data_IF_801478563272
#
_entry.id   IF_801478563272
#
_cell.length_a   1.000
_cell.length_b   1.000
_cell.length_c   1.000
_cell.angle_alpha   90.00
_cell.angle_beta   90.00
_cell.angle_gamma   90.00
#
_symmetry.space_group_name_H-M   'P 1'
#
loop_
_entity.id
_entity.type
_entity.pdbx_description
1 polymer ?
#
# COMPACT_ATOMS: atom_id res chain seq x y z
N UNK A 1 9.29 29.07 20.26
CA UNK A 1 9.60 30.17 19.33
C UNK A 1 8.29 30.07 18.83
N UNK A 2 8.03 31.67 18.13
CA UNK A 2 6.20 32.05 17.56
C UNK A 2 6.64 31.43 16.39
N UNK A 3 5.55 31.33 15.72
CA UNK A 3 5.67 30.71 14.22
C UNK A 3 5.64 32.04 13.42
N UNK A 4 6.65 32.12 12.86
CA UNK A 4 7.11 33.26 11.64
C UNK A 4 6.42 32.93 10.61
N UNK A 5 5.34 34.44 10.31
CA UNK A 5 4.17 34.63 9.46
C UNK A 5 5.35 35.00 8.06
N UNK A 6 5.70 35.74 7.75
CA UNK A 6 6.63 36.28 7.23
C UNK A 6 8.11 37.06 7.81
N UNK A 7 8.73 37.39 6.84
CA UNK A 7 10.33 37.83 7.06
C UNK A 7 10.52 39.36 7.19
N UNK A 8 10.14 39.63 8.22
CA UNK A 8 10.18 41.17 8.28
C UNK A 8 11.39 42.54 8.04
N UNK A 9 12.61 41.69 8.79
CA UNK A 9 13.94 41.80 8.20
C UNK A 9 14.08 42.45 6.56
N UNK A 10 13.92 40.84 6.31
CA UNK A 10 14.17 40.94 4.50
C UNK A 10 13.30 41.88 3.72
N UNK A 11 12.08 42.20 4.32
CA UNK A 11 11.31 43.01 3.41
C UNK A 11 11.17 44.50 3.88
N UNK A 12 11.67 44.74 4.84
CA UNK A 12 11.81 46.61 5.19
C UNK A 12 13.22 46.32 5.59
N UNK A 13 14.45 45.89 5.74
CA UNK A 13 15.89 46.11 4.86
C UNK A 13 16.28 46.99 6.16
N UNK A 14 15.76 46.79 7.19
CA UNK A 14 16.53 47.71 8.33
C UNK A 14 17.61 47.21 8.74
N UNK A 15 17.69 45.98 8.99
CA UNK A 15 18.98 45.17 9.24
C UNK A 15 18.99 43.62 9.00
N UNK A 16 19.94 42.66 9.22
CA UNK A 16 19.43 41.29 9.04
C UNK A 16 19.43 40.50 10.90
N UNK A 17 18.62 39.73 10.60
CA UNK A 17 18.47 38.64 11.53
C UNK A 17 19.81 38.16 12.40
N UNK A 18 20.75 38.17 11.83
CA UNK A 18 22.18 37.83 12.63
C UNK A 18 22.66 39.00 12.08
N UNK A 19 22.31 40.63 12.24
CA UNK A 19 23.30 41.53 12.47
C UNK A 19 23.19 41.76 14.13
N UNK A 20 24.41 42.36 14.57
CA UNK A 20 24.63 42.99 15.89
C UNK A 20 24.73 44.36 15.66
N UNK A 21 23.91 44.88 14.82
CA UNK A 21 23.77 46.53 14.90
C UNK A 21 22.53 46.52 13.87
N UNK A 22 22.81 48.13 13.60
CA UNK A 22 22.14 48.61 12.31
C UNK A 22 22.87 50.19 11.92
N UNK A 23 23.00 50.23 10.60
CA UNK A 23 23.08 51.41 10.51
C UNK A 23 21.44 51.93 9.94
N UNK A 24 21.81 53.77 9.98
CA UNK A 24 20.88 54.18 9.76
C UNK A 24 19.85 53.87 8.10
N UNK A 25 18.40 53.78 8.46
CA UNK A 25 17.67 53.18 6.76
C UNK A 25 17.70 54.65 6.22
N UNK A 26 18.52 55.52 6.27
CA UNK A 26 18.24 56.91 5.62
C UNK A 26 19.38 56.64 4.24
N UNK A 27 19.19 57.67 3.14
CA UNK A 27 19.98 57.91 2.31
C UNK A 27 20.67 59.26 1.94
N UNK A 28 21.56 59.33 1.81
CA UNK A 28 22.50 60.47 1.54
C UNK A 28 22.30 61.07 0.34
N UNK A 29 22.90 62.11 -0.23
CA UNK A 29 22.98 63.16 -0.89
C UNK A 29 22.98 61.95 -2.61
N UNK A 30 23.83 61.29 -2.16
CA UNK A 30 24.16 60.36 -3.51
C UNK A 30 23.25 59.22 -3.46
N UNK A 31 22.52 59.34 -2.93
CA UNK A 31 21.31 57.84 -2.90
C UNK A 31 21.55 56.66 -2.32
N UNK A 32 23.08 56.61 -1.45
CA UNK A 32 23.65 55.66 -0.79
C UNK A 32 23.18 55.38 0.73
N UNK A 33 22.95 54.22 1.56
CA UNK A 33 22.33 54.14 2.70
C UNK A 33 23.33 54.71 3.77
N UNK A 34 23.15 55.25 5.09
CA UNK A 34 23.40 55.98 5.87
C UNK A 34 24.44 55.18 6.53
N UNK A 35 25.89 55.16 6.60
CA UNK A 35 26.48 54.81 7.41
C UNK A 35 27.04 54.90 8.77
N UNK A 36 26.08 55.66 9.39
CA UNK A 36 25.78 56.17 10.31
C UNK A 36 25.02 54.90 11.52
N UNK A 37 26.04 54.41 12.58
CA UNK A 37 25.14 53.10 13.52
C UNK A 37 23.93 54.15 14.00
N UNK A 38 23.39 52.71 14.44
CA UNK A 38 21.84 53.07 15.46
C UNK A 38 22.42 52.76 16.60
N UNK A 39 22.27 53.97 17.89
CA UNK A 39 22.63 53.14 18.73
C UNK A 39 21.94 51.90 19.24
N UNK A 40 22.64 51.17 20.44
CA UNK A 40 21.99 49.44 20.45
C UNK A 40 20.79 49.57 21.44
N UNK A 41 21.04 50.45 22.14
CA UNK A 41 19.26 50.54 22.39
C UNK A 41 18.23 51.01 21.30
N UNK A 42 18.30 51.63 20.39
CA UNK A 42 17.22 51.78 19.39
C UNK A 42 17.31 50.48 18.48
N UNK A 43 18.87 49.95 18.45
CA UNK A 43 18.96 48.24 17.67
C UNK A 43 17.59 47.69 18.28
N UNK A 44 18.33 47.15 19.54
CA UNK A 44 17.10 46.29 20.33
C UNK A 44 16.09 46.41 20.16
N UNK A 45 15.30 47.72 20.46
CA UNK A 45 13.85 47.90 20.28
C UNK A 45 13.61 48.03 18.65
N UNK A 46 14.18 48.01 17.46
CA UNK A 46 14.06 47.72 16.42
C UNK A 46 14.55 46.47 15.70
N UNK A 47 14.53 45.44 16.99
CA UNK A 47 15.29 43.96 16.54
C UNK A 47 13.28 43.47 16.98
N UNK A 48 12.99 44.07 18.32
CA UNK A 48 11.73 43.50 19.33
C UNK A 48 10.67 43.78 18.27
N UNK A 49 10.58 45.27 17.70
CA UNK A 49 9.45 45.12 17.03
C UNK A 49 9.21 44.51 15.31
N UNK A 50 10.69 44.45 15.08
CA UNK A 50 10.43 43.11 13.59
C UNK A 50 10.27 41.92 13.67
N UNK A 51 10.98 41.47 14.95
CA UNK A 51 10.22 40.18 15.56
C UNK A 51 8.65 39.90 16.02
N UNK A 52 8.19 40.63 16.58
CA UNK A 52 6.44 41.14 16.78
C UNK A 52 5.58 41.43 15.20
N UNK A 53 6.45 41.74 14.72
CA UNK A 53 5.85 41.95 12.95
C UNK A 53 5.74 40.54 12.56
N UNK A 54 6.64 39.53 12.65
CA UNK A 54 6.97 38.56 12.36
C UNK A 54 5.76 37.29 12.55
N UNK A 55 5.28 37.60 13.44
CA UNK A 55 4.61 37.19 14.40
C UNK A 55 2.87 37.33 13.92
N UNK A 56 2.81 38.59 13.45
CA UNK A 56 1.39 39.17 12.94
C UNK A 56 1.26 38.84 11.45
N UNK A 57 0.01 39.15 10.91
CA UNK A 57 -0.14 39.15 9.34
C UNK A 57 0.46 40.66 9.28
N UNK A 58 0.89 40.85 7.61
CA UNK A 58 2.23 42.02 7.56
C UNK A 58 1.12 43.62 7.56
N UNK A 59 0.19 43.40 6.85
CA UNK A 59 -0.97 44.62 7.33
C UNK A 59 -0.99 44.96 8.45
N UNK A 60 -0.72 44.16 9.73
CA UNK A 60 -0.80 44.57 11.04
C UNK A 60 0.76 45.78 11.07
N UNK A 61 1.92 45.46 10.61
CA UNK A 61 2.93 46.63 11.17
C UNK A 61 2.55 47.73 10.54
N UNK A 62 2.00 48.22 9.60
CA UNK A 62 1.91 49.70 9.19
C UNK A 62 1.58 50.54 10.14
N UNK A 63 0.75 50.49 11.06
CA UNK A 63 0.19 51.26 12.41
C UNK A 63 1.81 51.57 13.07
N UNK A 64 2.77 50.64 13.52
CA UNK A 64 3.82 51.08 14.09
C UNK A 64 5.10 51.32 13.23
N UNK A 65 4.89 51.50 12.10
CA UNK A 65 6.26 52.20 10.91
C UNK A 65 6.36 53.31 11.23
N UNK A 66 5.63 54.39 12.32
CA UNK A 66 6.16 56.12 11.83
C UNK A 66 7.46 55.51 13.54
N UNK A 67 6.51 54.99 14.43
CA UNK A 67 7.99 54.32 15.51
C UNK A 67 8.62 53.89 15.07
N UNK A 68 9.13 52.63 14.23
CA UNK A 68 10.05 52.17 13.56
C UNK A 68 10.87 53.44 12.75
N UNK A 69 10.46 54.11 11.89
CA UNK A 69 11.24 55.14 11.56
C UNK A 69 12.14 55.95 12.13
N UNK A 70 11.49 56.58 13.29
CA UNK A 70 11.82 57.30 14.55
C UNK A 70 13.17 56.46 15.30
N UNK A 71 13.08 55.06 15.17
CA UNK A 71 14.57 54.33 16.01
C UNK A 71 15.27 54.38 15.28
N UNK A 72 15.11 54.13 13.55
CA UNK A 72 16.09 53.56 12.89
C UNK A 72 16.54 54.17 11.82
N UNK A 73 16.17 56.07 11.86
CA UNK A 73 16.66 57.31 11.51
C UNK A 73 17.59 57.74 12.01
N UNK A 74 18.75 58.54 11.99
CA UNK A 74 19.90 58.96 12.62
C UNK A 74 19.05 60.68 12.98
N UNK A 75 19.28 61.12 14.27
CA UNK A 75 18.05 62.13 14.81
C UNK A 75 18.99 63.26 13.89
N UNK A 76 19.97 63.59 13.77
CA UNK A 76 20.98 64.84 13.45
C UNK A 76 20.30 65.04 11.26
N UNK A 77 20.15 64.07 10.63
CA UNK A 77 20.94 64.38 9.37
C UNK A 77 19.11 63.74 8.57
N UNK A 78 18.74 62.57 8.99
CA UNK A 78 17.75 61.89 8.50
C UNK A 78 16.64 61.41 8.23
N UNK A 79 15.93 62.43 10.07
CA UNK A 79 14.76 62.35 10.57
C UNK A 79 13.84 63.01 9.56
N UNK A 80 13.81 64.18 9.02
CA UNK A 80 12.81 64.77 7.72
C UNK A 80 12.76 63.30 6.74
N UNK A 81 13.59 62.41 5.96
CA UNK A 81 13.53 61.53 5.63
C UNK A 81 12.29 60.71 6.35
N UNK A 82 12.01 60.54 7.20
CA UNK A 82 10.90 59.42 7.91
C UNK A 82 9.27 59.00 7.60
N UNK A 83 9.02 60.17 7.00
CA UNK A 83 7.91 60.13 6.24
C UNK A 83 8.05 59.45 5.12
N UNK A 84 9.31 59.43 3.42
CA UNK A 84 9.51 58.77 2.66
C UNK A 84 9.87 57.33 2.90
N UNK A 85 10.40 56.82 3.85
CA UNK A 85 10.65 55.54 4.73
C UNK A 85 9.65 55.00 4.76
N UNK A 86 8.68 55.66 5.55
CA UNK A 86 7.40 54.51 5.75
C UNK A 86 6.61 54.56 4.37
N UNK A 87 6.62 55.68 3.67
CA UNK A 87 5.80 54.99 2.07
C UNK A 87 6.25 53.64 1.22
N UNK A 88 7.99 53.62 1.46
CA UNK A 88 8.73 52.46 1.19
C UNK A 88 8.51 51.28 1.80
N UNK A 89 8.14 51.13 3.56
CA UNK A 89 7.86 50.36 3.80
C UNK A 89 6.30 49.69 3.58
N UNK A 90 5.87 50.81 3.53
CA UNK A 90 3.86 50.27 3.46
C UNK A 90 3.89 49.42 2.13
N UNK A 91 4.73 50.06 0.91
CA UNK A 91 5.01 49.40 -0.72
C UNK A 91 5.54 47.81 -0.32
N UNK A 92 6.28 47.98 0.38
CA UNK A 92 6.79 46.33 0.97
C UNK A 92 5.76 45.41 1.58
N UNK A 93 5.34 46.20 2.49
CA UNK A 93 4.47 45.23 3.41
C UNK A 93 3.35 45.18 2.43
N UNK A 94 3.02 45.88 1.94
CA UNK A 94 1.68 45.42 0.73
C UNK A 94 1.96 44.22 0.05
N UNK A 95 3.55 44.53 -0.59
CA UNK A 95 3.91 43.12 -1.14
C UNK A 95 3.67 42.15 -0.84
N UNK A 96 4.62 41.94 1.06
CA UNK A 96 4.58 40.57 1.46
C UNK A 96 3.11 40.62 1.86
N UNK A 97 1.76 40.57 2.29
CA UNK A 97 0.68 41.21 2.42
C UNK A 97 0.20 40.46 1.71
N UNK A 98 0.65 40.68 -0.06
CA UNK A 98 0.08 39.61 -1.28
C UNK A 98 0.67 38.04 -1.16
N UNK A 99 1.94 38.42 -0.81
CA UNK A 99 2.68 37.06 -0.86
C UNK A 99 1.63 35.93 0.25
N UNK A 100 1.56 36.71 1.52
CA UNK A 100 1.08 36.37 2.37
C UNK A 100 -0.16 35.55 2.41
N UNK A 101 -1.21 36.43 1.75
CA UNK A 101 -2.29 35.68 1.22
C UNK A 101 -2.29 34.93 0.16
N UNK A 102 -1.53 34.94 -0.93
CA UNK A 102 -1.50 34.09 -1.50
C UNK A 102 -0.69 32.51 -1.36
N UNK A 103 -0.16 32.45 -0.67
CA UNK A 103 0.51 31.22 0.94
C UNK A 103 -0.86 30.74 1.27
N UNK A 104 -1.37 31.54 1.96
CA UNK A 104 -2.91 30.96 2.59
C UNK A 104 -3.78 30.76 1.82
N UNK A 105 -3.69 31.08 0.96
CA UNK A 105 -4.96 30.36 -0.03
C UNK A 105 -4.10 29.18 -1.24
N UNK A 106 -3.08 29.03 -1.17
CA UNK A 106 -2.28 27.97 -1.59
C UNK A 106 -2.86 26.72 -0.33
N UNK A 107 -2.36 26.81 0.87
CA UNK A 107 -2.02 26.48 1.64
C UNK A 107 -3.49 25.95 2.03
N UNK A 108 -4.50 26.32 1.75
CA UNK A 108 -6.47 26.03 1.85
C UNK A 108 -5.94 25.61 0.54
N UNK A 109 -5.95 25.35 -0.69
CA UNK A 109 -6.32 25.29 -2.04
C UNK A 109 -5.32 22.99 -1.62
N UNK A 110 -4.50 23.41 -0.91
CA UNK A 110 -3.39 22.27 -1.08
C UNK A 110 -3.85 20.98 0.14
N UNK A 111 -4.60 22.20 1.58
CA UNK A 111 -5.71 21.08 2.18
C UNK A 111 -6.75 19.63 1.80
N UNK A 112 -7.19 20.96 0.31
CA UNK A 112 -8.86 20.86 -0.38
C UNK A 112 -8.30 19.42 -1.31
N UNK A 113 -6.93 19.91 -1.81
CA UNK A 113 -6.19 18.69 -2.65
C UNK A 113 -6.24 17.62 -1.99
N UNK A 114 -5.47 17.48 -0.84
CA UNK A 114 -5.17 16.25 -0.04
C UNK A 114 -6.14 15.69 0.55
N UNK A 115 -7.26 16.21 0.40
CA UNK A 115 -9.08 15.88 1.25
C UNK A 115 -9.04 14.85 0.14
N UNK A 116 -9.63 15.22 -1.11
CA UNK A 116 -9.81 14.86 -2.51
C UNK A 116 -9.15 13.68 -3.30
N UNK A 117 -7.64 13.72 -2.83
CA UNK A 117 -6.70 12.45 -2.86
C UNK A 117 -7.24 11.46 -1.73
N UNK A 118 -7.69 11.66 -0.62
CA UNK A 118 -7.87 11.10 0.69
C UNK A 118 -9.27 10.23 0.08
N UNK A 119 -9.83 11.04 -0.35
CA UNK A 119 -11.21 10.54 -0.56
C UNK A 119 -11.35 9.77 -1.86
N UNK A 120 -10.39 10.01 -2.72
CA UNK A 120 -10.22 9.34 -4.17
C UNK A 120 -9.37 7.98 -3.60
N UNK A 121 -8.30 7.82 -3.21
CA UNK A 121 -7.99 6.51 -2.46
C UNK A 121 -8.85 5.63 -1.68
N UNK A 122 -9.49 5.98 -0.83
CA UNK A 122 -10.76 5.45 -0.50
C UNK A 122 -11.78 5.34 -1.46
N UNK A 123 -12.66 5.92 -2.19
CA UNK A 123 -13.05 5.26 -3.34
C UNK A 123 -12.60 3.96 -4.13
N UNK A 124 -11.02 4.01 -4.53
CA UNK A 124 -10.46 3.05 -5.69
C UNK A 124 -10.23 1.72 -3.89
N UNK A 125 -9.74 1.92 -3.30
CA UNK A 125 -10.12 0.97 -2.05
C UNK A 125 -11.14 -0.26 -2.09
N UNK A 126 -12.15 0.77 -1.94
CA UNK A 126 -13.69 0.05 -2.14
C UNK A 126 -13.97 -0.45 -3.05
N UNK A 127 -13.74 0.16 -4.16
CA UNK A 127 -13.84 -0.53 -6.06
C UNK A 127 -13.10 -1.86 -6.20
N UNK A 128 -11.40 -2.04 -5.33
CA UNK A 128 -10.96 -2.96 -5.09
C UNK A 128 -11.71 -4.01 -4.21
N UNK A 129 -11.81 -3.66 -3.55
CA UNK A 129 -12.73 -4.60 -2.56
C UNK A 129 -13.67 -5.30 -3.39
N UNK A 130 -14.29 -4.68 -4.33
CA UNK A 130 -15.52 -4.58 -4.75
C UNK A 130 -15.18 -5.80 -6.37
N UNK A 131 -14.21 -5.88 -6.72
CA UNK A 131 -13.52 -6.48 -7.69
C UNK A 131 -12.74 -8.06 -6.99
N UNK A 132 -12.38 -7.52 -5.90
CA UNK A 132 -11.67 -8.98 -5.61
C UNK A 132 -13.05 -9.86 -4.87
N UNK A 133 -14.28 -9.22 -4.45
CA UNK A 133 -15.49 -10.19 -4.32
C UNK A 133 -15.71 -10.45 -5.50
N UNK A 134 -16.20 -9.96 -6.55
CA UNK A 134 -16.55 -10.51 -7.70
C UNK A 134 -15.25 -11.45 -8.61
N UNK A 135 -14.43 -11.35 -8.48
CA UNK A 135 -13.59 -12.01 -9.01
C UNK A 135 -13.72 -13.62 -8.11
N UNK A 136 -13.95 -13.48 -6.66
CA UNK A 136 -13.83 -14.26 -5.66
C UNK A 136 -14.98 -15.13 -6.39
N UNK A 137 -16.40 -14.61 -6.51
CA UNK A 137 -18.00 -15.13 -7.12
C UNK A 137 -17.76 -15.89 -8.16
N UNK A 138 -16.87 -15.30 -9.46
CA UNK A 138 -16.87 -16.31 -10.58
C UNK A 138 -15.74 -17.15 -10.24
N UNK A 139 -14.67 -16.98 -9.62
CA UNK A 139 -14.13 -18.48 -9.20
C UNK A 139 -15.04 -19.33 -9.14
N UNK A 140 -15.85 -18.72 -7.72
CA UNK A 140 -16.69 -20.45 -7.07
C UNK A 140 -17.74 -20.97 -8.30
N UNK A 141 -18.49 -19.83 -9.52
CA UNK A 141 -19.15 -20.01 -10.48
C UNK A 141 -18.80 -21.23 -11.51
N UNK A 142 -17.29 -21.26 -11.96
CA UNK A 142 -16.28 -21.42 -12.32
C UNK A 142 -16.11 -22.78 -11.98
N UNK A 143 -15.64 -22.95 -10.75
CA UNK A 143 -15.39 -24.34 -9.65
C UNK A 143 -16.80 -24.91 -10.09
N UNK A 144 -17.91 -24.47 -9.77
CA UNK A 144 -18.97 -24.93 -10.13
C UNK A 144 -19.58 -25.57 -11.54
N UNK A 145 -19.30 -25.02 -12.83
CA UNK A 145 -19.08 -25.33 -13.91
C UNK A 145 -18.18 -26.35 -14.26
N UNK A 146 -17.09 -26.71 -13.61
CA UNK A 146 -16.28 -27.69 -13.58
C UNK A 146 -16.84 -28.98 -13.32
N UNK A 147 -17.44 -28.96 -12.04
CA UNK A 147 -17.98 -29.89 -11.59
C UNK A 147 -19.17 -30.32 -12.61
N UNK A 148 -19.80 -29.49 -12.70
CA UNK A 148 -20.95 -30.09 -13.90
C UNK A 148 -20.68 -30.42 -15.22
N UNK A 149 -19.57 -30.04 -15.37
CA UNK A 149 -19.06 -30.55 -16.91
C UNK A 149 -17.82 -31.79 -16.54
N UNK A 150 -18.05 -32.22 -15.57
CA UNK A 150 -17.67 -33.56 -15.19
C UNK A 150 -18.10 -34.93 -14.92
N UNK A 151 -19.17 -34.23 -14.24
CA UNK A 151 -20.75 -34.92 -14.15
C UNK A 151 -21.54 -35.10 -15.66
N UNK A 152 -21.33 -34.02 -16.43
CA UNK A 152 -21.79 -34.62 -18.11
C UNK A 152 -21.15 -35.16 -18.40
N UNK A 153 -19.34 -34.97 -18.37
CA UNK A 153 -18.48 -36.13 -18.93
C UNK A 153 -19.16 -37.50 -18.29
N UNK A 154 -19.51 -38.10 -16.87
CA UNK A 154 -19.47 -39.00 -16.75
C UNK A 154 -20.58 -39.82 -16.93
N UNK A 155 -22.01 -38.92 -17.14
CA UNK A 155 -23.29 -39.50 -17.64
C UNK A 155 -23.03 -39.82 -19.21
N UNK A 156 -21.85 -38.85 -19.98
CA UNK A 156 -22.02 -39.15 -21.83
C UNK A 156 -21.44 -40.29 -21.76
N UNK A 157 -20.29 -40.56 -21.09
CA UNK A 157 -19.90 -41.86 -20.66
C UNK A 157 -20.61 -42.89 -20.57
N UNK A 158 -21.23 -42.82 -19.62
CA UNK A 158 -22.86 -43.97 -19.11
C UNK A 158 -23.49 -44.35 -20.18
N UNK A 159 -23.90 -43.21 -20.73
CA UNK A 159 -24.70 -43.00 -21.92
C UNK A 159 -24.43 -44.23 -23.04
N UNK A 160 -22.98 -43.62 -23.67
CA UNK A 160 -22.01 -44.59 -24.85
C UNK A 160 -22.03 -46.06 -24.25
N UNK A 161 -21.86 -46.62 -22.79
CA UNK A 161 -21.96 -47.54 -22.30
C UNK A 161 -23.65 -48.21 -22.36
N UNK A 162 -24.32 -47.64 -21.74
CA UNK A 162 -25.89 -48.18 -22.74
C UNK A 162 -25.82 -48.04 -23.31
N UNK A 163 -25.68 -47.30 -24.52
CA UNK A 163 -25.63 -47.59 -26.23
C UNK A 163 -25.07 -48.64 -26.78
N UNK A 164 -23.90 -48.81 -26.12
CA UNK A 164 -23.09 -50.22 -26.42
C UNK A 164 -23.62 -51.45 -26.21
N UNK A 165 -24.31 -51.39 -25.07
CA UNK A 165 -24.63 -52.33 -24.05
C UNK A 165 -25.86 -52.87 -25.03
N UNK A 166 -27.30 -52.17 -25.47
CA UNK A 166 -28.16 -52.06 -25.98
C UNK A 166 -27.87 -52.70 -27.29
N UNK A 167 -26.47 -52.19 -28.22
CA UNK A 167 -26.65 -52.37 -29.76
C UNK A 167 -25.95 -54.10 -29.44
N UNK A 168 -25.06 -54.10 -28.66
CA UNK A 168 -24.54 -56.02 -28.50
C UNK A 168 -26.04 -56.76 -27.59
N UNK A 169 -26.96 -55.87 -26.66
CA UNK A 169 -28.18 -56.84 -26.90
C UNK A 169 -28.92 -57.04 -27.80
N UNK A 170 -29.33 -56.23 -28.60
CA UNK A 170 -29.84 -56.06 -30.27
C UNK A 170 -29.09 -57.27 -31.51
N UNK A 171 -27.83 -57.36 -31.19
CA UNK A 171 -27.41 -58.35 -31.46
C UNK A 171 -27.01 -59.35 -31.35
N UNK A 172 -27.42 -59.49 -30.16
CA UNK A 172 -27.51 -61.22 -29.32
C UNK A 172 -29.05 -61.77 -29.80
N UNK A 173 -29.88 -60.90 -29.51
CA UNK A 173 -31.38 -60.89 -30.25
C UNK A 173 -31.22 -61.38 -31.43
N UNK A 174 -30.95 -60.51 -32.46
CA UNK A 174 -31.01 -60.92 -33.88
C UNK A 174 -30.15 -62.22 -34.46
N UNK A 175 -28.84 -62.45 -33.20
CA UNK A 175 -28.50 -63.93 -33.80
C UNK A 175 -29.42 -65.06 -33.19
N UNK A 176 -29.88 -64.73 -32.25
CA UNK A 176 -31.27 -65.64 -31.22
C UNK A 176 -32.36 -66.32 -32.21
N UNK A 177 -32.81 -65.05 -32.95
CA UNK A 177 -33.92 -64.95 -34.26
C UNK A 177 -33.45 -65.88 -35.19
N UNK A 178 -32.33 -65.81 -35.75
CA UNK A 178 -31.93 -66.27 -36.90
C UNK A 178 -31.57 -68.09 -36.80
N UNK A 179 -31.23 -68.03 -35.46
CA UNK A 179 -31.36 -69.86 -34.69
C UNK A 179 -32.74 -70.29 -34.53
N UNK A 180 -33.74 -69.05 -34.04
CA UNK A 180 -35.23 -69.81 -34.00
C UNK A 180 -35.68 -70.07 -35.24
N UNK A 181 -35.44 -69.42 -36.26
CA UNK A 181 -35.91 -69.29 -37.85
C UNK A 181 -35.40 -70.55 -38.73
N UNK A 182 -33.96 -70.66 -38.36
CA UNK A 182 -33.47 -72.04 -39.18
C UNK A 182 -33.90 -73.13 -38.56
N UNK A 183 -34.15 -73.07 -37.06
CA UNK A 183 -34.50 -74.34 -36.25
C UNK A 183 -36.25 -74.82 -36.62
N UNK A 184 -36.77 -73.37 -36.96
CA UNK A 184 -38.03 -73.50 -37.37
C UNK A 184 -38.43 -74.24 -38.29
N UNK A 185 -37.66 -73.87 -39.64
CA UNK A 185 -37.61 -73.81 -40.63
C UNK A 185 -37.26 -75.67 -40.80
N UNK A 186 -36.27 -76.62 -40.30
CA UNK A 186 -35.56 -77.52 -40.04
C UNK A 186 -36.90 -78.42 -39.53
N UNK A 187 -37.52 -77.88 -38.22
CA UNK A 187 -38.68 -78.78 -37.68
C UNK A 187 -40.05 -78.88 -38.42
N UNK A 188 -40.42 -77.37 -39.51
CA UNK A 188 -41.00 -77.70 -40.66
C UNK A 188 -40.93 -78.65 -41.66
N UNK A 189 -39.83 -78.56 -42.38
CA UNK A 189 -39.24 -80.25 -43.06
C UNK A 189 -39.57 -81.26 -42.25
N UNK A 190 -39.10 -81.46 -41.18
CA UNK A 190 -39.15 -82.97 -40.72
C UNK A 190 -40.86 -83.13 -40.63
N UNK A 191 -41.31 -82.33 -40.22
CA UNK A 191 -42.91 -82.63 -40.13
C UNK A 191 -43.81 -82.80 -41.61
N UNK A 192 -42.95 -82.02 -42.33
CA UNK A 192 -43.76 -82.63 -43.84
C UNK A 192 -43.26 -83.53 -44.79
N UNK A 193 -41.49 -84.23 -44.01
CA UNK A 193 -41.26 -85.38 -44.53
C UNK A 193 -42.40 -86.54 -43.26
N UNK A 194 -42.17 -86.46 -42.76
CA UNK A 194 -43.49 -87.03 -41.20
C UNK A 194 -44.50 -87.49 -42.23
N UNK A 195 -44.94 -86.36 -42.49
CA UNK A 195 -46.61 -86.30 -43.05
C UNK A 195 -46.69 -86.79 -44.16
N UNK A 196 -45.29 -87.05 -45.59
CA UNK A 196 -45.59 -87.74 -46.38
C UNK A 196 -45.14 -89.40 -46.10
N UNK A 197 -44.40 -90.12 -45.02
CA UNK A 197 -44.71 -91.26 -45.01
C UNK A 197 -45.58 -91.96 -44.03
N UNK A 198 -46.21 -90.83 -43.55
CA UNK A 198 -47.67 -91.28 -42.97
C UNK A 198 -48.53 -91.41 -44.14
N UNK A 199 -49.04 -90.79 -45.05
CA UNK A 199 -49.27 -91.00 -45.89
C UNK A 199 -49.41 -92.15 -46.84
N UNK A 200 -48.01 -92.19 -47.21
CA UNK A 200 -47.55 -93.43 -47.74
C UNK A 200 -47.85 -94.99 -47.39
N UNK A 201 -47.49 -94.78 -45.79
CA UNK A 201 -48.06 -96.10 -44.81
C UNK A 201 -49.64 -96.00 -45.03
N UNK A 202 -50.48 -95.26 -44.97
CA UNK A 202 -51.90 -95.45 -44.94
C UNK A 202 -52.78 -95.76 -46.02
N UNK A 203 -51.57 -95.66 -47.29
CA UNK A 203 -51.91 -96.07 -48.64
C UNK A 203 -51.23 -97.53 -49.10
N UNK A 204 -50.80 -98.23 -48.06
CA UNK A 204 -49.80 -99.71 -47.93
C UNK A 204 -51.13 -100.71 -47.09
N UNK A 205 -51.74 -99.79 -45.72
CA UNK A 205 -52.48 -100.70 -45.07
C UNK A 205 -54.08 -100.79 -45.83
N UNK A 206 -54.61 -99.52 -46.46
CA UNK A 206 -55.43 -99.92 -47.44
C UNK A 206 -55.35 -100.56 -48.23
N UNK A 207 -54.40 -101.15 -48.77
CA UNK A 207 -54.04 -102.37 -49.97
C UNK A 207 -54.21 -103.58 -49.60
N UNK A 208 -53.91 -103.55 -48.10
CA UNK A 208 -53.74 -105.16 -47.47
C UNK A 208 -54.96 -105.18 -46.81
N UNK A 209 -56.02 -104.77 -46.71
CA UNK A 209 -57.52 -104.93 -46.24
C UNK A 209 -58.25 -105.24 -46.93
N UNK A 210 -58.21 -104.88 -48.55
CA UNK A 210 -58.92 -105.66 -49.23
C UNK A 210 -58.60 -107.18 -49.91
N UNK A 211 -57.05 -107.62 -50.03
CA UNK A 211 -56.79 -108.48 -50.34
C UNK A 211 -57.12 -109.72 -49.37
N UNK A 212 -58.05 -109.08 -47.70
CA UNK A 212 -57.67 -110.09 -46.69
C UNK A 212 -59.47 -110.57 -46.54
N UNK A 213 -60.56 -109.73 -47.54
CA UNK A 213 -61.54 -109.72 -47.82
C UNK A 213 -62.06 -110.82 -48.61
N UNK A 214 -61.35 -111.41 -49.50
CA UNK A 214 -61.51 -111.96 -50.76
C UNK A 214 -61.48 -113.44 -50.68
N UNK A 215 -60.77 -114.08 -49.42
CA UNK A 215 -60.10 -115.17 -49.39
C UNK A 215 -60.61 -116.03 -48.28
N UNK A 216 -61.65 -115.20 -47.62
CA UNK A 216 -62.75 -116.46 -46.15
C UNK A 216 -63.82 -116.54 -47.16
N UNK A 217 -64.38 -116.09 -48.29
CA UNK A 217 -65.49 -116.80 -48.75
C UNK A 217 -65.54 -117.76 -49.57
N UNK A 218 -64.64 -118.70 -50.28
CA UNK A 218 -64.16 -119.66 -50.70
C UNK A 218 -63.92 -121.27 -49.82
N UNK A 219 -63.54 -121.01 -48.73
CA UNK A 219 -63.07 -121.89 -47.47
C UNK A 219 -64.24 -122.60 -46.84
N UNK A 220 -65.54 -122.66 -47.30
CA UNK A 220 -66.74 -123.01 -46.15
C UNK A 220 -67.30 -123.80 -46.68
N UNK A 221 -67.31 -124.60 -48.04
CA UNK A 221 -67.79 -125.50 -48.52
C UNK A 221 -67.15 -127.07 -48.46
N UNK A 222 -65.94 -126.86 -47.91
CA UNK A 222 -65.17 -128.33 -47.91
C UNK A 222 -65.02 -129.15 -46.70
N UNK A 223 -65.15 -127.78 -45.48
CA UNK A 223 -64.77 -128.80 -43.67
C UNK A 223 -66.33 -129.59 -43.42
N UNK A 224 -66.98 -130.00 -44.27
CA UNK A 224 -68.01 -130.93 -44.18
C UNK A 224 -68.16 -132.41 -44.09
N UNK A 225 -66.62 -132.96 -44.57
CA UNK A 225 -66.13 -134.20 -45.10
C UNK A 225 -65.20 -134.79 -44.11
N UNK A 226 -64.38 -133.95 -43.59
CA UNK A 226 -63.05 -134.45 -42.71
C UNK A 226 -63.23 -134.30 -41.28
N UNK A 227 -64.10 -133.59 -40.57
CA UNK A 227 -64.59 -133.49 -39.41
C UNK A 227 -64.06 -134.57 -38.23
N UNK A 228 -64.56 -136.05 -38.85
CA UNK A 228 -64.62 -137.07 -38.22
C UNK A 228 -62.76 -137.72 -37.52
N UNK A 229 -62.01 -137.50 -38.55
CA UNK A 229 -60.91 -137.84 -38.56
C UNK A 229 -59.71 -136.63 -37.85
N UNK A 230 -60.08 -135.42 -37.37
CA UNK A 230 -59.83 -134.45 -36.78
C UNK A 230 -59.97 -134.78 -35.53
N UNK A 231 -60.55 -135.25 -34.98
CA UNK A 231 -60.45 -135.07 -33.22
C UNK A 231 -59.47 -135.69 -32.72
N UNK A 232 -58.59 -136.66 -33.33
CA UNK A 232 -57.39 -137.31 -32.59
C UNK A 232 -56.54 -136.62 -33.00
N UNK A 233 -56.15 -135.78 -33.84
CA UNK A 233 -54.62 -134.50 -33.97
C UNK A 233 -54.80 -133.08 -33.24
N UNK A 234 -56.08 -132.94 -32.94
CA UNK A 234 -56.43 -131.50 -31.93
C UNK A 234 -55.69 -131.79 -30.93
N UNK A 235 -55.54 -132.44 -30.06
CA UNK A 235 -54.81 -133.11 -28.85
C UNK A 235 -53.43 -132.74 -28.97
N UNK A 236 -52.63 -133.14 -30.09
CA UNK A 236 -51.29 -132.86 -30.07
C UNK A 236 -50.68 -131.65 -30.72
N UNK A 237 -51.50 -130.96 -31.26
CA UNK A 237 -51.18 -129.51 -32.26
C UNK A 237 -51.73 -128.57 -30.30
N UNK A 238 -52.33 -128.87 -29.96
CA UNK A 238 -52.68 -127.62 -29.18
C UNK A 238 -51.52 -127.71 -28.03
N UNK A 239 -50.59 -128.29 -27.45
CA UNK A 239 -49.88 -128.17 -26.64
C UNK A 239 -48.45 -127.93 -27.22
N UNK A 240 -48.52 -127.78 -28.75
CA UNK A 240 -47.62 -126.93 -29.13
C UNK A 240 -47.72 -125.46 -29.92
N UNK A 241 -48.79 -125.65 -30.02
CA UNK A 241 -49.40 -124.21 -30.17
C UNK A 241 -49.13 -123.07 -28.60
N UNK A 242 -49.40 -123.63 -27.65
CA UNK A 242 -48.98 -122.93 -26.56
C UNK A 242 -47.61 -122.67 -26.18
N UNK A 243 -46.61 -123.15 -26.62
CA UNK A 243 -44.96 -123.13 -26.32
C UNK A 243 -44.61 -122.22 -27.63
N UNK A 244 -44.92 -122.56 -28.57
CA UNK A 244 -44.76 -121.38 -29.53
C UNK A 244 -45.17 -119.90 -29.42
N UNK A 245 -46.38 -119.50 -29.16
CA UNK A 245 -46.66 -118.03 -28.38
C UNK A 245 -46.18 -117.69 -27.22
N UNK A 246 -45.38 -118.40 -26.73
CA UNK A 246 -44.65 -118.12 -24.97
C UNK A 246 -42.89 -117.21 -25.68
N UNK A 247 -42.47 -118.24 -26.98
CA UNK A 247 -41.32 -117.69 -27.61
C UNK A 247 -41.69 -116.35 -28.16
N UNK A 248 -42.36 -116.31 -28.91
CA UNK A 248 -43.13 -115.34 -30.06
C UNK A 248 -43.24 -113.98 -29.02
N UNK A 249 -43.64 -114.12 -27.65
CA UNK A 249 -43.72 -112.65 -27.29
C UNK A 249 -42.32 -112.72 -26.33
N UNK A 250 -41.64 -113.37 -26.66
CA UNK A 250 -40.24 -113.47 -25.62
C UNK A 250 -39.67 -112.61 -26.63
N UNK A 251 -39.38 -113.14 -27.96
CA UNK A 251 -38.88 -112.39 -29.24
C UNK A 251 -39.29 -111.38 -29.82
N UNK A 252 -40.51 -110.57 -29.30
CA UNK A 252 -41.22 -109.48 -29.80
C UNK A 252 -40.61 -108.24 -28.41
N UNK A 253 -40.34 -108.99 -27.51
CA UNK A 253 -39.90 -108.14 -25.98
C UNK A 253 -38.74 -107.71 -26.40
N UNK A 254 -37.90 -108.74 -26.68
CA UNK A 254 -35.73 -108.69 -27.19
C UNK A 254 -35.95 -107.95 -28.41
N UNK A 255 -36.93 -107.97 -29.23
CA UNK A 255 -37.13 -106.73 -30.10
C UNK A 255 -37.02 -105.55 -29.95
N UNK A 256 -38.47 -105.21 -28.95
CA UNK A 256 -38.43 -104.03 -28.34
C UNK A 256 -37.19 -103.47 -27.60
N UNK A 257 -36.39 -104.42 -27.03
CA UNK A 257 -35.55 -103.95 -26.26
C UNK A 257 -34.20 -103.31 -27.03
N UNK A 258 -34.37 -104.31 -28.16
CA UNK A 258 -33.35 -104.35 -28.76
C UNK A 258 -33.30 -102.75 -29.61
N UNK A 259 -34.67 -102.23 -29.99
CA UNK A 259 -34.75 -101.29 -31.04
C UNK A 259 -34.33 -99.74 -30.10
N UNK A 260 -34.88 -100.05 -28.19
CA UNK A 260 -34.71 -99.11 -27.17
C UNK A 260 -33.19 -98.88 -27.29
N UNK A 261 -31.94 -100.34 -27.12
CA UNK A 261 -30.85 -100.15 -27.13
C UNK A 261 -30.13 -99.53 -28.17
N UNK A 262 -30.76 -99.21 -29.39
CA UNK A 262 -30.18 -98.34 -30.73
C UNK A 262 -30.74 -96.77 -30.17
N UNK A 263 -31.95 -97.15 -30.10
CA UNK A 263 -32.36 -95.27 -30.12
C UNK A 263 -31.33 -94.39 -28.79
N UNK A 264 -31.25 -95.60 -27.51
CA UNK A 264 -30.66 -95.15 -26.72
C UNK A 264 -28.87 -94.57 -27.52
N UNK A 265 -28.72 -96.00 -27.74
CA UNK A 265 -26.98 -95.84 -28.58
C UNK A 265 -26.68 -94.65 -29.41
N UNK A 266 -28.19 -94.35 -30.81
CA UNK A 266 -27.91 -92.74 -31.47
C UNK A 266 -27.90 -91.73 -30.55
N UNK A 267 -28.47 -91.62 -29.81
CA UNK A 267 -28.56 -90.51 -28.34
C UNK A 267 -27.41 -90.22 -27.89
N UNK A 268 -26.74 -91.57 -27.39
CA UNK A 268 -25.20 -90.98 -26.60
C UNK A 268 -24.29 -90.96 -27.84
N UNK A 269 -24.58 -91.36 -29.17
CA UNK A 269 -23.74 -91.03 -30.16
C UNK A 269 -23.95 -89.70 -30.67
N UNK A 270 -25.02 -88.85 -30.73
CA UNK A 270 -25.42 -87.66 -31.02
C UNK A 270 -25.25 -86.23 -29.62
N UNK A 271 -25.19 -87.39 -28.71
CA UNK A 271 -24.41 -86.17 -27.37
C UNK A 271 -22.44 -86.39 -27.40
N UNK A 272 -22.48 -87.25 -28.42
CA UNK A 272 -20.93 -87.20 -28.57
C UNK A 272 -20.21 -86.35 -29.33
N UNK A 273 -21.11 -86.46 -30.65
CA UNK A 273 -21.13 -85.54 -31.70
C UNK A 273 -21.14 -84.16 -31.15
N UNK A 274 -22.05 -83.55 -30.32
CA UNK A 274 -22.16 -82.60 -29.83
C UNK A 274 -20.98 -81.93 -28.71
N UNK A 275 -20.73 -82.58 -27.80
CA UNK A 275 -19.57 -82.34 -27.34
C UNK A 275 -18.22 -82.20 -27.74
N UNK A 276 -17.96 -83.25 -29.10
CA UNK A 276 -16.81 -82.61 -29.84
C UNK A 276 -16.90 -81.71 -30.57
N UNK A 277 -18.29 -81.30 -30.93
CA UNK A 277 -18.03 -79.96 -31.04
C UNK A 277 -17.91 -78.47 -30.42
N UNK A 278 -18.80 -79.13 -28.78
CA UNK A 278 -18.68 -77.69 -27.78
C UNK A 278 -17.07 -77.88 -27.65
N UNK A 279 -16.46 -78.63 -27.48
CA UNK A 279 -15.11 -79.08 -27.36
C UNK A 279 -13.95 -78.19 -28.83
N UNK A 280 -14.63 -78.81 -29.78
CA UNK A 280 -13.69 -77.76 -30.69
C UNK A 280 -13.94 -76.26 -30.81
N UNK A 281 -15.22 -76.10 -30.61
CA UNK A 281 -15.58 -74.46 -30.44
C UNK A 281 -14.58 -73.62 -29.18
N UNK A 282 -14.76 -74.81 -28.41
CA UNK A 282 -14.02 -74.36 -26.84
C UNK A 282 -12.42 -73.76 -27.01
N UNK A 283 -11.90 -75.05 -27.93
CA UNK A 283 -10.40 -74.95 -28.48
C UNK A 283 -10.35 -73.64 -28.95
N UNK A 284 -11.38 -73.24 -29.89
CA UNK A 284 -11.10 -72.45 -31.16
C UNK A 284 -11.36 -70.95 -29.96
N UNK A 285 -11.99 -70.75 -28.74
CA UNK A 285 -12.11 -69.69 -28.14
C UNK A 285 -10.73 -69.31 -27.39
N UNK A 286 -10.32 -70.57 -27.10
CA UNK A 286 -8.83 -70.90 -25.83
C UNK A 286 -7.87 -70.01 -27.23
N UNK A 287 -7.85 -70.48 -28.33
CA UNK A 287 -6.82 -69.53 -28.84
C UNK A 287 -7.14 -68.64 -29.70
N UNK A 288 -8.33 -67.92 -29.58
CA UNK A 288 -8.70 -66.57 -29.79
C UNK A 288 -8.10 -65.78 -28.20
N UNK A 289 -8.14 -66.11 -27.44
CA UNK A 289 -8.08 -65.93 -26.07
C UNK A 289 -6.69 -65.60 -25.58
N UNK A 290 -5.98 -66.69 -25.69
CA UNK A 290 -4.65 -66.76 -26.28
C UNK A 290 -4.13 -65.68 -27.15
N UNK A 291 -4.53 -65.18 -28.26
CA UNK A 291 -4.23 -63.97 -28.63
C UNK A 291 -4.29 -63.34 -28.62
N UNK A 292 -5.93 -62.98 -28.18
CA UNK A 292 -6.28 -61.59 -27.32
C UNK A 292 -5.06 -61.27 -25.83
N UNK A 293 -4.72 -62.02 -25.34
CA UNK A 293 -4.04 -62.55 -24.24
C UNK A 293 -2.60 -61.48 -24.68
N UNK A 294 -1.70 -62.04 -25.84
CA UNK A 294 -1.12 -61.58 -25.90
C UNK A 294 -0.52 -60.04 -27.03
N UNK A 295 -1.81 -59.92 -27.59
CA UNK A 295 -2.14 -58.51 -27.44
C UNK A 295 -1.86 -57.61 -26.52
N UNK A 296 -2.75 -58.08 -25.81
CA UNK A 296 -3.03 -57.30 -24.25
C UNK A 296 -2.04 -57.29 -23.90
N UNK A 297 -1.23 -57.91 -23.45
CA UNK A 297 0.21 -58.23 -22.95
C UNK A 297 1.70 -56.94 -23.80
N UNK A 298 1.48 -57.16 -25.09
CA UNK A 298 2.40 -56.47 -26.12
C UNK A 298 1.53 -54.63 -25.71
N UNK A 299 0.50 -54.92 -25.71
CA UNK A 299 -0.21 -53.26 -25.21
C UNK A 299 0.33 -52.81 -24.13
N UNK A 300 0.24 -53.85 -22.72
CA UNK A 300 0.70 -53.19 -21.67
C UNK A 300 2.13 -53.04 -21.63
N UNK A 301 2.87 -53.72 -22.66
CA UNK A 301 4.36 -53.30 -22.53
C UNK A 301 4.87 -52.04 -22.79
N UNK A 302 4.36 -51.88 -24.28
CA UNK A 302 4.36 -50.57 -24.90
C UNK A 302 3.72 -49.68 -23.67
N UNK A 303 2.52 -49.43 -22.89
CA UNK A 303 2.21 -48.79 -22.04
C UNK A 303 3.05 -48.41 -20.85
N UNK A 304 3.96 -49.48 -20.32
CA UNK A 304 5.04 -49.48 -19.35
C UNK A 304 6.34 -48.25 -19.94
N UNK A 305 6.55 -48.46 -20.86
CA UNK A 305 7.45 -48.11 -21.69
C UNK A 305 7.31 -46.27 -22.01
N UNK A 306 5.95 -46.38 -21.89
CA UNK A 306 5.22 -45.11 -22.34
C UNK A 306 5.09 -44.81 -21.21
N UNK A 307 4.68 -45.11 -19.80
CA UNK A 307 4.42 -44.66 -18.53
C UNK A 307 6.24 -44.57 -17.89
N UNK A 308 7.33 -45.38 -18.22
CA UNK A 308 8.31 -45.21 -18.21
C UNK A 308 8.85 -43.62 -18.77
N UNK A 309 8.90 -43.44 -20.19
CA UNK A 309 9.22 -42.44 -20.83
C UNK A 309 8.82 -40.76 -20.14
N UNK A 310 6.99 -41.20 -20.03
CA UNK A 310 6.57 -39.43 -19.13
C UNK A 310 6.95 -39.69 -17.51
N UNK A 311 7.49 -40.70 -17.12
CA UNK A 311 7.37 -40.53 -15.56
C UNK A 311 9.29 -40.63 -15.64
N UNK A 312 10.35 -40.58 -16.85
CA UNK A 312 11.62 -39.66 -17.32
C UNK A 312 11.32 -38.25 -17.02
N UNK A 313 10.35 -38.11 -17.95
CA UNK A 313 10.34 -36.80 -18.84
C UNK A 313 9.70 -35.60 -17.76
N UNK A 314 8.98 -36.46 -16.63
CA UNK A 314 8.36 -35.69 -15.62
C UNK A 314 9.58 -35.41 -14.42
N UNK A 315 10.15 -36.68 -14.41
CA UNK A 315 11.48 -35.98 -13.51
C UNK A 315 12.74 -35.28 -14.17
N UNK A 316 12.79 -35.35 -15.31
CA UNK A 316 13.58 -34.49 -16.11
C UNK A 316 12.93 -32.31 -16.10
N UNK A 317 11.98 -32.37 -16.48
CA UNK A 317 11.20 -31.48 -16.15
C UNK A 317 10.88 -30.86 -14.88
N UNK A 318 10.79 -31.74 -13.75
CA UNK A 318 10.64 -31.53 -12.28
C UNK A 318 12.22 -30.82 -11.83
N UNK A 319 13.17 -31.61 -12.62
CA UNK A 319 14.56 -31.49 -12.07
C UNK A 319 15.00 -29.95 -12.59
N UNK A 320 14.65 -29.75 -14.25
CA UNK A 320 14.94 -28.24 -15.02
C UNK A 320 14.40 -27.29 -13.84
N UNK A 321 13.24 -27.59 -13.34
CA UNK A 321 12.26 -26.42 -12.66
C UNK A 321 12.92 -26.64 -11.21
N UNK A 322 13.58 -27.20 -10.69
CA UNK A 322 14.24 -27.39 -9.56
C UNK A 322 15.12 -26.31 -9.46
N UNK A 323 16.62 -26.80 -10.66
CA UNK A 323 17.64 -26.11 -10.64
C UNK A 323 17.02 -24.50 -11.26
N UNK A 324 16.20 -24.22 -11.86
CA UNK A 324 15.72 -22.78 -11.85
C UNK A 324 15.12 -21.98 -11.19
N UNK A 325 14.13 -22.69 -10.06
CA UNK A 325 14.24 -22.43 -8.69
C UNK A 325 15.24 -22.24 -7.37
N UNK A 326 16.29 -23.17 -7.43
CA UNK A 326 17.20 -22.63 -6.89
C UNK A 326 18.17 -21.74 -6.81
N UNK A 327 18.43 -21.66 -8.80
CA UNK A 327 19.38 -20.52 -9.45
C UNK A 327 18.41 -18.80 -8.79
N UNK A 328 17.11 -19.00 -8.76
CA UNK A 328 16.32 -18.08 -8.44
C UNK A 328 16.32 -17.55 -7.00
N UNK A 329 16.60 -18.56 -5.94
CA UNK A 329 16.66 -18.58 -4.87
C UNK A 329 17.99 -18.04 -4.29
N UNK A 330 19.16 -18.60 -5.15
CA UNK A 330 20.18 -17.98 -4.99
C UNK A 330 20.49 -16.09 -5.22
N UNK A 331 19.74 -15.98 -6.45
CA UNK A 331 19.44 -14.23 -7.06
C UNK A 331 19.20 -13.79 -5.51
N UNK A 332 17.83 -14.26 -5.17
CA UNK A 332 17.30 -13.74 -4.06
C UNK A 332 18.29 -13.86 -2.71
N UNK A 333 18.50 -14.59 -2.41
CA UNK A 333 19.25 -14.67 -1.41
C UNK A 333 20.48 -13.59 -1.52
N UNK A 334 21.42 -13.27 -2.42
CA UNK A 334 22.55 -12.09 -2.81
C UNK A 334 21.13 -11.12 -2.97
N UNK A 335 20.49 -10.92 -3.12
CA UNK A 335 19.81 -9.35 -3.16
C UNK A 335 19.20 -9.09 -1.79
N UNK A 336 19.15 -10.32 -0.95
CA UNK A 336 18.65 -9.56 0.68
C UNK A 336 19.73 -9.52 1.23
N UNK A 337 21.12 -9.73 0.93
CA UNK A 337 22.16 -9.69 1.81
C UNK A 337 22.27 -8.62 1.27
N UNK A 338 22.38 -7.58 -0.19
CA UNK A 338 22.66 -6.37 -0.48
C UNK A 338 22.08 -5.44 -0.18
N UNK A 339 20.85 -5.40 -0.02
CA UNK A 339 19.66 -4.92 0.65
C UNK A 339 20.22 -4.42 2.35
N UNK A 340 20.74 -5.81 2.65
CA UNK A 340 21.22 -5.59 4.07
C UNK A 340 21.45 -5.03 4.49
N UNK A 341 22.85 -5.41 3.37
CA UNK A 341 24.11 -4.85 3.61
C UNK A 341 23.85 -2.74 3.79
N UNK A 342 23.08 -2.63 2.97
CA UNK A 342 22.26 -1.36 2.45
C UNK A 342 21.85 -0.90 3.63
N UNK A 343 20.91 -1.57 4.41
CA UNK A 343 20.30 -1.10 5.64
C UNK A 343 21.17 -1.15 6.79
N UNK A 344 21.88 -2.01 6.85
CA UNK A 344 22.82 -1.68 7.56
C UNK A 344 24.13 -0.48 7.46
N UNK A 345 24.25 -0.12 6.75
CA UNK A 345 25.20 1.48 6.49
C UNK A 345 24.40 2.43 6.45
N UNK A 346 22.75 2.57 6.27
CA UNK A 346 21.83 3.62 6.61
C UNK A 346 21.54 4.03 7.78
N UNK A 347 21.43 2.02 8.89
CA UNK A 347 21.59 2.55 10.66
C UNK A 347 22.80 3.11 10.60
N UNK A 348 23.77 2.74 10.44
CA UNK A 348 25.27 3.73 10.73
C UNK A 348 25.06 4.80 10.85
N UNK A 349 24.54 5.05 9.07
CA UNK A 349 24.54 6.60 9.55
C UNK A 349 23.39 7.89 9.74
N UNK A 350 22.54 7.03 10.10
CA UNK A 350 21.61 7.39 11.38
C UNK A 350 21.83 7.38 12.82
N UNK A 351 22.85 6.70 13.14
CA UNK A 351 23.52 6.63 14.18
C UNK A 351 24.12 8.08 14.26
N UNK A 352 25.74 8.09 13.36
CA UNK A 352 26.22 9.35 13.00
C UNK A 352 25.29 10.63 12.69
N UNK A 353 24.46 10.45 12.60
CA UNK A 353 23.02 12.01 12.21
C UNK A 353 22.79 12.28 13.90
N UNK A 354 22.52 10.97 14.49
CA UNK A 354 21.42 11.29 15.32
C UNK A 354 23.24 11.57 16.52
N UNK A 355 24.16 11.09 16.72
CA UNK A 355 25.54 11.71 17.49
C UNK A 355 25.80 13.07 17.41
N UNK A 356 25.50 13.65 15.93
CA UNK A 356 25.98 14.90 15.81
C UNK A 356 24.99 15.84 16.04
N UNK A 357 23.67 15.18 16.11
CA UNK A 357 22.45 16.05 16.34
C UNK A 357 22.37 16.34 17.71
N UNK A 358 23.16 15.39 18.67
CA UNK A 358 22.98 15.01 20.00
C UNK A 358 24.25 15.91 20.59
N UNK A 359 25.82 16.39 19.65
CA UNK A 359 26.50 16.93 19.78
C UNK A 359 25.78 18.55 19.78
N UNK A 360 25.31 19.13 18.80
CA UNK A 360 25.31 20.03 18.43
C UNK A 360 23.86 20.51 19.30
N UNK A 361 23.22 19.64 19.92
CA UNK A 361 21.89 20.07 21.03
C UNK A 361 22.76 20.39 22.38
N UNK A 362 24.16 19.68 22.78
CA UNK A 362 24.63 19.48 23.93
C UNK A 362 25.84 21.38 23.90
N UNK A 363 26.31 21.89 22.66
CA UNK A 363 27.23 23.08 22.38
C UNK A 363 25.55 23.99 22.38
N UNK A 364 24.55 23.90 21.83
CA UNK A 364 23.24 25.16 22.14
C UNK A 364 22.69 24.97 23.57
N UNK A 365 22.90 23.82 24.27
CA UNK A 365 22.74 23.64 25.77
C UNK A 365 24.04 24.55 26.75
N UNK A 366 25.43 24.53 26.25
CA UNK A 366 26.36 25.32 26.53
C UNK A 366 26.23 26.71 26.12
N UNK A 367 25.97 26.95 25.00
CA UNK A 367 25.63 28.41 24.27
C UNK A 367 24.72 29.15 25.16
N UNK A 368 23.53 28.50 25.96
CA UNK A 368 22.52 28.85 26.39
C UNK A 368 22.78 28.80 27.93
N UNK A 369 23.77 28.38 28.28
CA UNK A 369 24.93 28.95 29.99
C UNK A 369 25.05 29.54 30.01
N UNK A 370 26.26 29.79 28.68
CA UNK A 370 27.09 30.90 28.80
C UNK A 370 26.11 32.19 28.28
N UNK A 371 24.76 32.28 27.77
CA UNK A 371 24.19 33.62 27.11
C UNK A 371 23.36 33.82 28.82
N UNK A 372 23.09 32.90 29.25
CA UNK A 372 22.26 32.91 30.73
C UNK A 372 23.44 33.93 31.49
N UNK A 373 24.55 33.39 32.00
CA UNK A 373 26.13 33.68 32.40
C UNK A 373 26.25 35.21 32.02
N UNK A 374 26.26 35.43 30.92
CA UNK A 374 26.39 36.84 30.28
C UNK A 374 25.49 37.77 30.58
N UNK A 375 24.01 37.41 30.72
CA UNK A 375 22.83 38.11 30.93
C UNK A 375 22.84 38.35 32.37
N UNK A 376 23.19 37.56 33.32
CA UNK A 376 23.04 37.73 34.80
C UNK A 376 24.57 39.02 35.49
N UNK A 377 25.60 38.77 34.33
CA UNK A 377 26.42 39.36 34.52
C UNK A 377 26.08 41.16 33.98
N UNK A 378 25.57 41.06 33.26
CA UNK A 378 24.86 42.32 32.10
C UNK A 378 24.10 43.02 33.47
N UNK A 379 23.21 42.14 33.89
CA UNK A 379 21.99 42.11 35.01
C UNK A 379 23.33 42.94 36.22
N UNK A 380 23.93 42.71 36.52
CA UNK A 380 24.80 43.25 37.70
C UNK A 380 25.52 43.94 37.48
N UNK A 381 26.07 44.50 36.14
CA UNK A 381 26.64 45.64 35.50
C UNK A 381 25.70 46.49 35.54
N UNK A 382 24.65 46.31 34.84
CA UNK A 382 23.16 47.30 35.18
C UNK A 382 22.67 47.38 36.36
N UNK A 383 22.56 47.23 37.46
CA UNK A 383 22.58 47.29 38.89
C UNK A 383 23.51 48.26 39.39
N UNK A 384 24.95 48.09 39.01
CA UNK A 384 26.12 48.95 39.25
C UNK A 384 26.62 50.34 38.43
N UNK A 385 25.66 50.40 37.35
CA UNK A 385 25.38 51.69 36.80
C UNK A 385 24.62 51.92 37.08
N UNK A 386 23.28 52.05 37.74
CA UNK A 386 22.40 52.17 38.66
C UNK A 386 23.01 53.20 39.97
N UNK A 387 23.73 52.06 40.30
CA UNK A 387 24.11 52.61 41.72
C UNK A 387 25.14 53.91 41.30
N UNK A 388 26.20 53.60 39.81
CA UNK A 388 26.73 54.71 40.00
C UNK A 388 25.91 55.75 39.58
N UNK A 389 24.97 55.97 38.43
CA UNK A 389 23.94 57.01 38.43
C UNK A 389 23.49 57.60 39.70
N UNK A 390 23.02 57.07 40.50
CA UNK A 390 22.26 57.36 41.84
C UNK A 390 23.58 58.04 42.34
N UNK A 391 24.68 57.66 42.49
CA UNK A 391 25.76 58.60 43.27
C UNK A 391 26.04 59.87 42.45
N UNK A 392 26.43 59.47 40.95
CA UNK A 392 26.34 60.77 40.19
C UNK A 392 25.40 61.97 40.29
N UNK A 393 24.18 61.69 40.33
CA UNK A 393 23.28 62.37 41.31
C UNK A 393 23.34 62.90 42.45
N UNK A 394 23.54 62.32 43.12
CA UNK A 394 23.88 62.87 44.61
C UNK A 394 24.92 63.94 44.66
N UNK A 395 26.38 63.47 43.72
CA UNK A 395 27.45 64.76 43.71
C UNK A 395 26.99 65.21 42.99
N UNK A 396 26.16 65.45 41.83
CA UNK A 396 25.76 66.83 42.02
C UNK A 396 25.18 67.40 42.48
N UNK A 397 24.05 66.93 43.34
CA UNK A 397 23.29 68.21 43.80
C UNK A 397 23.88 68.25 45.07
N UNK A 398 24.74 67.58 45.75
CA UNK A 398 26.08 68.26 46.48
C UNK A 398 26.95 69.12 46.10
N UNK A 399 27.41 69.01 44.79
CA UNK A 399 28.03 70.02 43.99
C UNK A 399 27.08 71.64 43.66
N UNK A 400 26.09 70.90 43.14
CA UNK A 400 24.71 72.40 43.16
C UNK A 400 24.45 72.94 44.86
N UNK A 401 24.52 72.19 45.49
CA UNK A 401 24.66 72.77 46.65
C UNK A 401 25.50 73.17 47.03
N UNK A 402 26.64 72.83 46.90
CA UNK A 402 28.07 73.83 47.17
C UNK A 402 28.39 74.97 46.74
N UNK A 403 27.68 74.94 45.33
CA UNK A 403 27.56 76.24 44.28
C UNK A 403 26.71 76.97 44.68
N UNK A 404 25.69 76.93 45.49
CA UNK A 404 24.85 77.43 46.13
C UNK A 404 25.41 78.16 47.24
N UNK A 405 25.81 77.58 48.45
CA UNK A 405 26.27 78.21 49.60
C UNK A 405 27.44 79.00 49.38
N UNK A 406 28.60 78.40 47.85
CA UNK A 406 29.25 79.85 47.52
C UNK A 406 29.12 80.92 46.88
N UNK A 407 27.83 80.70 46.43
CA UNK A 407 26.88 81.85 46.04
C UNK A 407 26.25 82.90 46.71
N UNK A 408 26.14 82.21 47.85
CA UNK A 408 25.49 82.80 49.46
C UNK A 408 26.54 83.44 49.99
N UNK A 409 27.53 82.56 49.96
CA UNK A 409 28.76 83.44 51.00
C UNK A 409 29.09 84.28 49.97
N UNK A 410 29.59 84.30 48.97
CA UNK A 410 30.03 85.52 47.56
C UNK A 410 28.70 86.32 47.92
N UNK A 411 27.51 86.49 47.64
CA UNK A 411 26.38 87.38 48.16
C UNK A 411 26.92 87.95 49.86
N UNK A 412 26.98 87.41 50.49
CA UNK A 412 27.23 88.03 51.87
C UNK A 412 28.14 88.83 51.71
N UNK A 413 29.46 88.70 51.26
CA UNK A 413 30.67 88.75 50.98
C UNK A 413 30.48 90.44 50.66
N UNK A 414 29.87 90.07 49.10
CA UNK A 414 29.66 91.50 48.39
C UNK A 414 28.42 92.47 49.41
N UNK A 415 27.62 91.78 50.05
CA UNK A 415 26.83 93.00 51.15
C UNK A 415 27.87 93.44 52.36
N UNK A 416 28.61 92.27 52.76
CA UNK A 416 29.32 93.15 53.91
C UNK A 416 31.16 93.86 53.57
N UNK A 417 31.04 93.86 51.77
CA UNK A 417 31.84 95.36 51.24
C UNK A 417 31.10 96.49 51.24
N UNK A 418 29.72 96.33 50.82
CA UNK A 418 28.99 97.10 50.81
C UNK A 418 28.33 97.91 52.14
N UNK A 419 27.96 97.00 52.64
CA UNK A 419 27.81 97.60 54.61
C UNK A 419 29.40 98.33 55.32
N UNK A 420 30.49 97.79 54.92
CA UNK A 420 31.67 98.35 55.25
C UNK A 420 32.30 99.61 53.98
N UNK A 421 31.80 100.06 52.99
CA UNK A 421 31.62 100.64 52.01
C UNK A 421 30.71 102.04 52.16
N UNK A 422 29.47 101.64 53.08
CA UNK A 422 28.69 102.59 53.73
C UNK A 422 28.66 103.14 54.98
N UNK A 423 30.00 102.26 55.72
CA UNK A 423 30.46 102.87 56.71
C UNK A 423 31.54 103.80 56.85
N UNK A 424 32.29 103.43 55.95
CA UNK A 424 33.57 103.97 54.89
C UNK A 424 33.02 105.58 54.45
N UNK A 425 32.18 105.50 54.01
CA UNK A 425 31.44 106.73 53.36
C UNK A 425 30.32 107.82 54.23
N UNK A 426 30.16 106.82 55.48
CA UNK A 426 29.44 107.42 56.73
C UNK A 426 30.65 108.48 57.72
N UNK A 427 32.03 107.55 57.71
CA UNK A 427 32.87 107.69 58.48
C UNK A 427 33.86 109.02 57.71
N UNK A 428 34.06 109.34 56.14
CA UNK A 428 34.98 110.15 55.61
C UNK A 428 34.07 111.24 55.45
N UNK A 429 32.25 110.90 55.02
CA UNK A 429 31.68 112.21 54.98
C UNK A 429 31.35 113.06 56.46
N UNK A 430 31.90 112.54 57.62
CA UNK A 430 31.94 113.79 58.34
C UNK A 430 33.10 114.48 59.08
N UNK A 431 34.01 114.02 58.48
CA UNK A 431 35.55 114.59 58.57
C UNK A 431 36.09 115.56 57.29
N UNK A 432 35.38 115.34 56.36
CA UNK A 432 34.80 116.17 55.47
C UNK A 432 34.32 117.18 55.49
N UNK A 433 33.04 117.41 56.19
CA UNK A 433 32.01 117.87 55.66
C UNK A 433 32.37 119.01 56.85
N UNK A 434 32.89 119.12 57.64
CA UNK A 434 33.77 119.77 58.65
C UNK A 434 34.66 120.73 58.91
N UNK A 435 35.60 120.87 57.91
CA UNK A 435 36.69 121.45 57.22
C UNK A 435 36.73 122.08 55.87
N UNK A 436 36.07 121.59 55.16
CA UNK A 436 34.96 122.57 53.85
C UNK A 436 34.45 122.68 53.95
N UNK A 437 33.36 123.51 55.08
CA UNK A 437 32.72 124.13 54.86
C UNK A 437 33.01 125.96 55.42
N UNK A 438 33.96 125.35 56.42
CA UNK A 438 34.72 126.63 57.12
C UNK A 438 36.51 127.46 56.01
N UNK A 439 36.01 126.58 54.83
CA UNK A 439 37.13 126.78 54.36
C UNK A 439 36.53 128.11 52.86
N UNK A 440 35.51 127.61 52.11
CA UNK A 440 35.06 127.39 50.97
C UNK A 440 34.71 129.11 51.37
N UNK A 441 34.22 129.88 52.45
CA UNK A 441 34.02 131.46 52.17
C UNK A 441 34.83 132.62 52.33
N UNK A 442 36.39 131.84 52.45
CA UNK A 442 37.54 132.97 52.14
C UNK A 442 38.04 133.02 50.84
N UNK A 443 38.36 131.64 49.82
CA UNK A 443 39.21 131.66 48.95
C UNK A 443 38.71 132.03 47.44
N UNK A 444 37.04 131.98 47.15
CA UNK A 444 36.38 131.68 45.71
C UNK A 444 35.85 132.97 45.58
N UNK A 445 36.37 134.42 45.94
CA UNK A 445 36.57 135.93 45.60
C UNK A 445 37.70 135.87 44.19
N UNK A 446 38.66 135.57 43.91
CA UNK A 446 39.70 135.12 42.80
C UNK A 446 39.33 134.46 41.57
N UNK A 447 39.20 135.17 40.78
CA UNK A 447 39.83 134.77 39.09
C UNK A 447 39.00 133.61 38.76
N UNK A 448 37.97 133.38 37.67
CA UNK A 448 38.07 134.01 36.75
C UNK A 448 39.31 133.58 35.82
N UNK A 449 38.87 132.52 34.49
CA UNK A 449 39.12 132.91 33.66
C UNK A 449 39.83 131.44 32.80
N UNK A 450 39.09 131.27 31.45
CA UNK A 450 39.52 130.42 30.24
C UNK A 450 39.73 128.98 30.16
N UNK A 451 38.38 127.93 29.88
CA UNK A 451 38.15 127.79 28.43
C UNK A 451 38.99 126.31 28.25
N UNK A 452 39.44 125.68 27.62
CA UNK A 452 38.05 124.60 26.90
C UNK A 452 38.85 123.40 26.29
N UNK A 453 37.43 122.68 25.74
CA UNK A 453 37.96 122.15 24.63
C UNK A 453 38.72 120.73 24.91
N UNK A 454 38.16 119.28 24.77
CA UNK A 454 38.26 118.21 23.76
C UNK A 454 39.28 117.17 24.12
N UNK A 455 39.41 116.09 24.21
CA UNK A 455 38.35 115.17 23.92
C UNK A 455 39.23 113.66 23.04
N UNK A 456 38.01 112.60 23.45
CA UNK A 456 38.55 111.44 22.84
C UNK A 456 39.88 110.86 22.40
N UNK A 457 40.14 109.44 22.49
CA UNK A 457 40.64 108.64 21.47
C UNK A 457 40.63 107.21 22.16
N UNK A 458 39.62 105.98 21.13
CA UNK A 458 39.77 105.06 21.01
C UNK A 458 40.58 104.65 20.71
N UNK A 459 41.26 103.02 20.28
CA UNK A 459 40.75 102.00 19.70
C UNK A 459 41.43 100.36 20.63
N UNK A 460 40.40 99.01 19.69
CA UNK A 460 40.73 98.44 18.94
C UNK A 460 41.44 97.44 20.08
N UNK A 461 41.33 95.95 19.88
CA UNK A 461 41.63 94.69 19.09
C UNK A 461 42.35 93.71 19.58
N UNK A 462 42.25 92.49 19.60
CA UNK A 462 42.84 91.06 19.31
C UNK A 462 43.11 90.66 20.63
N UNK A 463 42.96 89.19 20.45
CA UNK A 463 44.07 88.47 20.39
C UNK A 463 43.19 86.73 21.30
N UNK A 464 42.91 86.00 20.71
CA UNK A 464 43.08 84.42 20.82
C UNK A 464 44.82 84.24 20.79
N UNK A 465 45.29 83.54 21.97
CA UNK A 465 45.64 81.97 21.30
C UNK A 465 45.56 80.53 22.15
N UNK A 466 45.91 79.54 21.58
CA UNK A 466 46.05 78.20 21.42
C UNK A 466 46.34 77.36 22.62
N UNK A 467 45.76 76.14 22.53
CA UNK A 467 46.59 75.15 22.97
C UNK A 467 46.77 74.62 24.07
N UNK A 468 46.79 73.34 24.44
CA UNK A 468 46.89 72.07 24.88
C UNK A 468 46.18 70.71 24.68
N UNK A 469 46.61 69.87 23.95
CA UNK A 469 47.33 68.30 24.04
C UNK A 469 46.64 67.42 25.42
N UNK A 470 46.07 66.51 25.30
CA UNK A 470 46.87 64.95 25.51
C UNK A 470 45.64 64.01 26.17
N UNK A 471 46.20 63.06 25.03
CA UNK A 471 45.92 61.04 25.38
C UNK A 471 45.33 60.83 26.71
N UNK A 472 44.10 60.03 26.54
CA UNK A 472 44.83 58.31 26.61
C UNK A 472 43.29 57.10 26.67
N UNK A 473 43.78 56.04 26.13
CA UNK A 473 43.37 54.90 26.07
C UNK A 473 41.87 54.28 26.58
N UNK A 474 41.35 53.45 26.39
CA UNK A 474 40.80 52.43 27.17
C UNK A 474 41.72 51.68 28.21
N UNK A 475 40.81 50.85 28.63
CA UNK A 475 40.37 49.45 28.48
C UNK A 475 38.41 49.34 28.42
#
# INVERSE_FOLDING_TARGET
>A
MATIKWDAYRYLNITSRDSHGASCAGYNKYGQRCRWDISGKNYSRICSMLDDFETEAPAKAVSSLGRLAQLSLCEEYHQKQASRKIDEWKLAIQEATKFYERGKALKRENRELNEMLREEISEREELQQKVEEEISRRKQERDSINSMTLEVASLKAKLKQAETEARNSKETAQKRSKIYDKREAQLSASISKLCKELSDKKLDFETRLEEEAETSRSTRLELKKLQESETRFINQVSELTQQLKTELHAKSMLQSDLDQIKDERDLVLSQKDEFESQLAGAAETIDRIERNLKEAEAAREILSEDQQRVHDQNIKTVNDAKALLDETNKSLVQEVETLNSLLLSERRNVAELRQSLQAATDNLLGTDTQLKAVKEDLSHKKDDLEKLQVEFSKAREEFEEERRNTSVHQAASLQRIDEQTQEMTHAKLHLFRTFFANLFEVIVGWVKSVFAFFGRLRPRRALDPLATEENMSSP
#
